data_IF_156177588657
#
_entry.id   IF_156177588657
#
_cell.length_a   1.000
_cell.length_b   1.000
_cell.length_c   1.000
_cell.angle_alpha   90.00
_cell.angle_beta   90.00
_cell.angle_gamma   90.00
#
_symmetry.space_group_name_H-M   'P 1'
#
loop_
_entity.id
_entity.type
_entity.pdbx_description
1 polymer ?
#
# COMPACT_ATOMS: atom_id res chain seq x y z
N UNK A 1 13.87 15.93 -19.61
CA UNK A 1 13.84 14.74 -19.84
C UNK A 1 12.93 13.88 -18.49
N UNK A 2 11.44 14.16 -18.81
CA UNK A 2 11.05 13.47 -17.61
C UNK A 2 10.02 12.45 -18.53
N UNK A 3 10.10 12.05 -19.81
CA UNK A 3 9.02 11.57 -20.32
C UNK A 3 9.63 10.01 -20.73
N UNK A 4 8.91 9.16 -20.70
CA UNK A 4 9.69 7.44 -20.71
C UNK A 4 9.92 7.24 -22.03
N UNK A 5 9.02 7.98 -23.18
CA UNK A 5 9.11 7.98 -24.55
C UNK A 5 10.31 8.88 -25.00
N UNK A 6 10.55 9.99 -24.06
CA UNK A 6 11.60 10.47 -25.02
C UNK A 6 12.68 9.26 -24.10
N UNK A 7 12.80 8.59 -23.25
CA UNK A 7 14.07 8.16 -22.49
C UNK A 7 14.09 6.07 -23.62
N UNK A 8 13.16 5.89 -23.66
CA UNK A 8 12.88 4.47 -24.68
C UNK A 8 13.71 5.11 -26.06
N UNK A 9 13.51 5.83 -26.71
CA UNK A 9 13.31 6.73 -27.97
C UNK A 9 15.18 6.99 -27.64
N UNK A 10 15.63 7.33 -26.64
CA UNK A 10 17.06 7.65 -26.89
C UNK A 10 18.01 6.37 -26.72
N UNK A 11 17.41 5.20 -25.39
CA UNK A 11 18.37 4.22 -25.27
C UNK A 11 18.41 3.07 -26.73
N UNK A 12 17.17 3.20 -27.48
CA UNK A 12 16.85 3.15 -28.57
C UNK A 12 18.18 3.07 -30.21
N UNK A 13 18.01 4.63 -29.62
CA UNK A 13 19.06 5.10 -30.36
C UNK A 13 20.57 5.56 -30.06
N UNK A 14 20.72 5.07 -28.99
CA UNK A 14 22.64 4.98 -28.28
C UNK A 14 23.00 3.36 -28.32
N UNK A 15 21.91 2.11 -28.05
CA UNK A 15 22.57 1.03 -28.80
C UNK A 15 23.31 0.57 -27.36
N UNK A 16 22.92 1.33 -25.95
CA UNK A 16 23.92 1.15 -24.80
C UNK A 16 23.22 -0.71 -24.35
N UNK A 17 24.25 -1.29 -24.30
CA UNK A 17 23.71 -2.90 -23.81
C UNK A 17 23.35 -2.46 -22.38
N UNK A 18 23.73 -1.78 -21.41
CA UNK A 18 23.97 -1.57 -20.25
C UNK A 18 22.62 -0.58 -19.32
N UNK A 19 21.66 -0.25 -20.75
CA UNK A 19 20.30 0.74 -19.98
C UNK A 19 19.40 -0.25 -20.88
N UNK A 20 18.42 -0.86 -20.08
CA UNK A 20 17.02 -1.20 -20.66
C UNK A 20 16.15 -0.75 -20.82
N UNK A 21 15.38 -0.38 -21.63
CA UNK A 21 13.98 -0.01 -22.17
C UNK A 21 13.31 -0.14 -20.50
N UNK A 22 12.45 1.20 -19.85
CA UNK A 22 11.80 1.53 -19.14
C UNK A 22 10.18 1.04 -19.43
N UNK A 23 10.04 0.02 -19.13
CA UNK A 23 8.24 -0.59 -19.19
C UNK A 23 7.68 0.27 -18.72
N UNK A 24 6.39 0.94 -19.46
CA UNK A 24 5.08 1.44 -19.06
C UNK A 24 4.31 0.48 -17.90
N UNK A 25 3.95 0.95 -16.92
CA UNK A 25 3.44 0.63 -15.60
C UNK A 25 1.87 0.50 -15.71
N UNK A 26 1.20 -0.34 -15.70
CA UNK A 26 -0.26 0.13 -15.67
C UNK A 26 -0.67 -0.37 -14.08
N UNK A 27 -1.36 0.35 -13.45
CA UNK A 27 -2.13 0.28 -11.94
C UNK A 27 -3.32 0.00 -12.14
N UNK A 28 -4.15 -1.37 -11.61
CA UNK A 28 -5.45 -1.34 -11.84
C UNK A 28 -6.06 -1.62 -10.69
N UNK A 29 -7.15 -1.01 -10.37
CA UNK A 29 -7.95 -1.30 -8.80
C UNK A 29 -9.40 -1.26 -9.53
N UNK A 30 -9.92 -2.86 -8.95
CA UNK A 30 -11.02 -2.85 -9.56
C UNK A 30 -12.31 -2.58 -8.56
N UNK A 31 -11.71 -2.67 -7.51
CA UNK A 31 -13.04 -1.84 -6.77
C UNK A 31 -12.27 -0.60 -5.43
N UNK A 32 -12.21 0.15 -6.33
CA UNK A 32 -12.05 1.67 -5.07
C UNK A 32 -12.80 1.87 -3.76
N UNK A 33 -13.90 1.77 -3.99
CA UNK A 33 -14.93 1.81 -2.18
C UNK A 33 -13.93 0.98 -1.40
N UNK A 34 -13.74 0.15 -1.54
CA UNK A 34 -13.21 -1.23 -0.64
C UNK A 34 -11.72 -0.85 -0.02
N UNK A 35 -11.21 0.12 -0.77
CA UNK A 35 -9.96 0.76 -0.20
C UNK A 35 -10.15 1.96 0.34
N UNK A 36 -11.50 2.67 0.27
CA UNK A 36 -11.73 4.16 0.56
C UNK A 36 -12.48 4.25 1.66
N UNK A 37 -13.45 2.78 2.02
CA UNK A 37 -13.97 2.58 2.93
C UNK A 37 -12.83 1.98 4.41
N UNK A 38 -11.67 1.16 3.88
CA UNK A 38 -10.39 0.80 5.31
C UNK A 38 -9.53 1.72 5.32
N UNK A 39 -8.99 2.98 4.44
CA UNK A 39 -8.07 3.56 4.47
C UNK A 39 -8.43 4.99 3.38
N UNK A 40 -9.73 5.62 3.99
CA UNK A 40 -10.18 6.73 2.87
C UNK A 40 -8.91 7.65 2.68
N UNK A 41 -8.54 8.34 3.45
CA UNK A 41 -7.90 9.44 3.10
C UNK A 41 -6.05 9.24 3.15
N UNK A 42 -5.86 8.34 3.68
CA UNK A 42 -4.64 7.97 3.20
C UNK A 42 -4.51 7.69 1.87
N UNK A 43 -5.17 6.56 1.14
CA UNK A 43 -5.19 5.81 -0.34
C UNK A 43 -5.89 7.33 -0.84
N UNK A 44 -6.64 8.14 -1.01
CA UNK A 44 -7.03 9.08 -1.78
C UNK A 44 -5.93 9.72 -2.15
N UNK A 45 -4.83 10.54 -0.93
CA UNK A 45 -3.36 11.14 -0.75
C UNK A 45 -2.90 10.39 -1.81
N UNK A 46 -2.41 9.01 -1.94
CA UNK A 46 -1.68 8.42 -2.30
C UNK A 46 -1.79 8.36 -3.77
N UNK A 47 -3.21 7.98 -3.93
CA UNK A 47 -3.61 8.02 -5.53
C UNK A 47 -3.59 9.02 -6.15
N UNK A 48 -3.79 10.27 -5.54
CA UNK A 48 -3.97 11.88 -6.18
C UNK A 48 -2.20 11.82 -6.42
N UNK A 49 -1.22 11.88 -5.59
CA UNK A 49 0.12 12.05 -5.76
C UNK A 49 0.72 11.38 -6.87
N UNK A 50 0.05 10.06 -6.83
CA UNK A 50 0.71 8.85 -8.15
C UNK A 50 0.12 9.35 -9.52
N UNK A 51 -1.25 9.88 -9.31
CA UNK A 51 -1.81 10.29 -10.81
C UNK A 51 -0.74 12.08 -11.48
N UNK A 52 -0.73 12.62 -10.53
CA UNK A 52 -0.13 13.76 -10.62
C UNK A 52 1.22 13.54 -11.10
N UNK A 53 2.15 13.18 -10.64
CA UNK A 53 3.32 12.55 -11.29
C UNK A 53 3.14 11.53 -12.20
N UNK A 54 2.38 10.91 -12.40
CA UNK A 54 2.75 9.59 -13.17
C UNK A 54 2.73 9.73 -15.00
N UNK A 55 2.00 10.66 -14.87
CA UNK A 55 1.38 11.49 -16.53
C UNK A 55 2.88 11.61 -17.27
N UNK A 56 3.96 11.68 -16.77
CA UNK A 56 5.32 12.13 -17.53
C UNK A 56 5.93 10.47 -17.91
N UNK A 57 5.88 10.14 -16.71
CA UNK A 57 6.96 9.19 -16.23
C UNK A 57 6.22 7.19 -16.63
N UNK A 58 5.22 7.70 -17.56
CA UNK A 58 4.57 6.40 -18.10
C UNK A 58 3.93 5.64 -17.43
N UNK A 59 3.75 5.78 -15.82
CA UNK A 59 2.69 4.47 -15.15
C UNK A 59 1.48 5.53 -15.60
N UNK A 60 0.43 4.87 -15.59
CA UNK A 60 -1.27 5.06 -15.72
C UNK A 60 -2.01 3.79 -15.01
N UNK A 61 -3.06 4.59 -14.51
CA UNK A 61 -3.96 4.09 -13.80
C UNK A 61 -5.56 4.09 -14.31
N UNK A 62 -5.77 2.48 -13.77
CA UNK A 62 -7.63 2.19 -14.05
C UNK A 62 -8.35 2.41 -12.63
N UNK A 63 -9.21 3.11 -12.42
CA UNK A 63 -10.08 2.56 -11.02
C UNK A 63 -11.42 2.47 -11.10
N UNK A 64 -11.86 1.17 -11.23
CA UNK A 64 -13.44 0.75 -10.88
C UNK A 64 -13.44 0.44 -9.88
N UNK A 65 -15.49 0.76 -9.79
CA UNK A 65 -16.04 0.99 -8.47
C UNK A 65 -17.36 0.54 -9.05
N UNK A 66 -18.03 -0.11 -8.55
CA UNK A 66 -19.65 -0.35 -8.45
C UNK A 66 -20.52 0.87 -7.40
N UNK A 67 -19.51 1.13 -6.84
CA UNK A 67 -20.46 2.23 -5.72
C UNK A 67 -19.97 3.65 -6.12
N UNK A 68 -20.82 4.05 -7.15
CA UNK A 68 -20.51 5.81 -7.80
C UNK A 68 -21.22 6.71 -6.74
N UNK A 69 -20.19 6.40 -5.12
CA UNK A 69 -20.74 7.70 -4.12
C UNK A 69 -19.62 8.64 -4.00
N UNK A 70 -20.13 10.10 -3.70
CA UNK A 70 -19.43 11.25 -3.20
C UNK A 70 -18.30 10.84 -2.47
N UNK A 71 -18.41 9.99 -1.60
CA UNK A 71 -16.98 9.77 -0.50
C UNK A 71 -16.51 8.68 -1.25
N UNK A 72 -16.50 7.56 -2.47
CA UNK A 72 -15.73 6.69 -3.29
C UNK A 72 -14.89 7.99 -4.54
N UNK A 73 -16.29 8.62 -5.11
CA UNK A 73 -15.39 9.31 -5.85
C UNK A 73 -15.31 11.06 -5.64
N UNK A 74 -14.51 11.10 -5.25
CA UNK A 74 -14.18 12.68 -4.24
C UNK A 74 -14.18 13.21 -5.42
N UNK A 75 -14.02 15.09 -4.82
CA UNK A 75 -13.48 15.86 -5.89
C UNK A 75 -11.68 15.96 -5.85
N UNK A 76 -10.93 15.29 -5.38
CA UNK A 76 -9.70 14.83 -5.13
C UNK A 76 -9.02 13.71 -6.41
N UNK A 77 -9.94 12.79 -6.35
CA UNK A 77 -9.84 11.93 -7.43
C UNK A 77 -10.37 12.31 -8.87
N UNK A 78 -11.95 12.96 -8.80
CA UNK A 78 -11.65 13.64 -10.06
C UNK A 78 -10.94 14.86 -10.98
N UNK A 79 -10.10 15.70 -9.67
CA UNK A 79 -9.32 16.05 -10.29
C UNK A 79 -8.32 15.60 -11.06
N UNK A 80 -7.86 14.40 -10.68
CA UNK A 80 -6.68 13.76 -10.85
C UNK A 80 -6.93 13.05 -12.13
N UNK A 81 -8.19 12.09 -12.29
CA UNK A 81 -8.94 11.54 -12.89
C UNK A 81 -9.66 11.96 -14.16
N UNK A 82 -9.34 12.56 -15.32
CA UNK A 82 -10.31 13.91 -16.26
C UNK A 82 -10.85 12.76 -17.45
N UNK A 83 -10.45 11.42 -17.62
CA UNK A 83 -11.00 10.33 -18.44
C UNK A 83 -11.88 9.92 -17.87
N UNK A 84 -13.02 9.31 -17.91
CA UNK A 84 -14.18 8.81 -17.36
C UNK A 84 -14.90 7.78 -17.99
N UNK A 85 -15.49 6.75 -17.64
CA UNK A 85 -16.11 5.91 -18.31
C UNK A 85 -17.65 5.80 -17.08
N UNK A 86 -18.60 5.75 -17.73
CA UNK A 86 -19.79 4.81 -16.76
C UNK A 86 -20.38 4.29 -17.77
N UNK A 87 -20.92 3.26 -17.02
CA UNK A 87 -21.60 1.80 -17.57
C UNK A 87 -22.96 2.61 -16.75
N UNK A 88 -24.29 1.99 -16.82
CA UNK A 88 -25.28 2.22 -16.33
C UNK A 88 -25.58 1.96 -14.70
N UNK A 89 -25.93 3.37 -14.14
CA UNK A 89 -25.96 3.61 -13.15
C UNK A 89 -27.65 3.71 -12.83
N UNK A 90 -27.36 3.45 -11.32
CA UNK A 90 -29.05 3.31 -10.58
C UNK A 90 -29.77 4.67 -10.97
N UNK A 91 -29.23 5.53 -10.53
CA UNK A 91 -29.66 7.20 -10.95
C UNK A 91 -29.36 8.23 -11.19
N UNK A 92 -29.74 9.64 -11.72
CA UNK A 92 -29.06 10.79 -12.31
C UNK A 92 -27.95 11.53 -11.25
N UNK A 93 -27.97 11.26 -9.85
CA UNK A 93 -27.15 11.09 -8.93
C UNK A 93 -25.58 10.63 -9.33
N UNK A 94 -25.94 9.64 -9.30
CA UNK A 94 -25.18 8.29 -9.61
C UNK A 94 -23.64 8.70 -10.69
N UNK A 95 -25.03 9.55 -12.01
CA UNK A 95 -24.49 9.70 -13.30
C UNK A 95 -23.53 10.73 -12.90
N UNK A 96 -23.69 11.74 -11.87
CA UNK A 96 -23.26 13.06 -12.07
C UNK A 96 -22.06 13.12 -11.13
N UNK A 97 -22.25 11.83 -10.11
CA UNK A 97 -21.04 11.77 -9.08
C UNK A 97 -19.82 11.14 -9.97
N UNK A 98 -20.00 10.44 -11.09
CA UNK A 98 -19.24 9.99 -12.18
C UNK A 98 -18.57 10.70 -12.78
N UNK A 99 -19.52 11.33 -13.92
CA UNK A 99 -19.30 11.99 -14.98
C UNK A 99 -19.40 13.52 -15.16
N UNK A 100 -19.98 14.09 -13.85
CA UNK A 100 -20.10 15.43 -13.61
C UNK A 100 -21.07 15.77 -14.60
N UNK A 101 -22.20 15.03 -15.41
CA UNK A 101 -23.46 14.88 -16.20
C UNK A 101 -24.37 13.85 -15.83
N UNK A 102 -25.95 13.90 -16.57
CA UNK A 102 -26.50 13.17 -16.39
C UNK A 102 -26.47 12.43 -17.51
N UNK A 103 -27.00 10.97 -18.09
CA UNK A 103 -27.23 9.86 -19.33
C UNK A 103 -27.12 8.66 -18.29
N UNK A 104 -26.42 8.45 -17.85
CA UNK A 104 -25.98 7.39 -17.93
C UNK A 104 -26.99 6.51 -16.60
N UNK A 105 -27.66 6.67 -16.21
CA UNK A 105 -28.64 6.09 -15.86
C UNK A 105 -29.42 6.05 -16.71
N UNK A 106 -29.48 6.59 -18.14
CA UNK A 106 -30.52 5.76 -19.25
C UNK A 106 -29.87 4.66 -19.93
N UNK A 107 -28.83 4.38 -19.61
CA UNK A 107 -28.33 3.52 -20.39
C UNK A 107 -28.95 1.95 -20.35
N UNK A 108 -28.36 1.57 -21.33
CA UNK A 108 -29.25 -0.02 -21.76
C UNK A 108 -28.55 -1.18 -20.60
N UNK A 109 -27.61 -0.73 -20.12
CA UNK A 109 -26.78 -2.05 -20.20
C UNK A 109 -26.13 -3.42 -20.73
N UNK A 110 -25.51 -4.20 -20.09
CA UNK A 110 -24.85 -4.84 -21.10
C UNK A 110 -23.90 -4.33 -22.05
N UNK A 111 -22.98 -3.70 -21.03
CA UNK A 111 -21.92 -2.86 -22.01
C UNK A 111 -22.21 -1.03 -22.83
N UNK A 112 -23.15 -1.16 -22.57
CA UNK A 112 -23.40 0.36 -23.09
C UNK A 112 -22.58 1.26 -21.81
N UNK A 113 -22.48 2.28 -22.42
CA UNK A 113 -21.58 2.73 -21.81
C UNK A 113 -21.54 4.54 -22.21
N UNK A 114 -21.24 5.40 -21.13
CA UNK A 114 -20.61 6.67 -21.51
C UNK A 114 -19.54 7.29 -21.43
N UNK A 115 -18.59 7.90 -22.52
CA UNK A 115 -17.37 7.72 -22.14
C UNK A 115 -17.11 9.46 -22.35
N UNK A 116 -16.15 10.23 -21.16
CA UNK A 116 -16.03 11.46 -21.19
C UNK A 116 -14.62 11.43 -21.08
N UNK A 117 -13.96 12.18 -22.73
CA UNK A 117 -12.81 12.16 -22.90
C UNK A 117 -12.33 13.48 -22.25
N UNK A 118 -10.65 13.33 -21.74
CA UNK A 118 -10.22 14.07 -20.80
C UNK A 118 -9.58 15.58 -21.67
N UNK A 119 -9.75 15.52 -23.13
CA UNK A 119 -9.44 17.21 -23.64
C UNK A 119 -10.39 18.14 -23.56
N UNK A 120 -11.84 17.79 -23.28
CA UNK A 120 -12.74 19.06 -23.85
C UNK A 120 -14.19 18.34 -23.15
N UNK A 121 -14.20 17.27 -22.09
CA UNK A 121 -14.98 16.55 -21.44
C UNK A 121 -16.50 16.63 -22.28
N UNK A 122 -16.10 16.06 -23.31
CA UNK A 122 -16.98 15.67 -24.98
C UNK A 122 -17.50 13.98 -23.95
N UNK A 123 -18.99 13.89 -24.06
CA UNK A 123 -19.41 12.72 -23.37
C UNK A 123 -19.34 11.84 -25.13
N UNK A 124 -19.38 10.92 -24.92
CA UNK A 124 -19.44 9.71 -26.42
C UNK A 124 -20.03 8.66 -26.05
N UNK A 125 -21.20 8.21 -26.47
CA UNK A 125 -21.41 6.78 -26.22
C UNK A 125 -20.92 6.15 -26.98
N UNK A 126 -21.30 4.35 -26.41
CA UNK A 126 -20.30 3.60 -26.84
C UNK A 126 -21.04 2.13 -26.46
N UNK A 127 -20.18 1.37 -27.02
CA UNK A 127 -21.02 -0.03 -27.11
C UNK A 127 -19.70 -0.83 -26.94
N UNK A 128 -19.40 -1.36 -25.42
CA UNK A 128 -18.42 -2.53 -24.77
C UNK A 128 -18.43 -3.96 -25.75
N UNK A 129 -17.09 -3.71 -25.52
CA UNK A 129 -16.93 -5.18 -26.33
C UNK A 129 -17.61 -6.26 -25.61
N UNK A 130 -18.16 -7.61 -25.67
CA UNK A 130 -18.28 -8.57 -24.93
C UNK A 130 -17.15 -9.54 -24.85
N UNK A 131 -16.07 -10.02 -24.02
CA UNK A 131 -15.74 -10.74 -24.06
C UNK A 131 -16.33 -11.99 -23.02
N UNK A 132 -16.10 -12.93 -23.65
CA UNK A 132 -16.25 -14.24 -22.27
C UNK A 132 -15.05 -15.04 -21.36
N UNK A 133 -15.76 -15.57 -20.30
CA UNK A 133 -14.45 -16.38 -19.79
C UNK A 133 -13.40 -17.66 -20.69
N UNK A 134 -14.29 -17.98 -21.58
CA UNK A 134 -13.16 -18.65 -22.41
C UNK A 134 -12.31 -17.96 -23.26
N UNK A 135 -12.71 -16.77 -24.05
CA UNK A 135 -11.59 -15.97 -24.08
C UNK A 135 -10.81 -15.37 -23.55
N UNK A 136 -11.09 -14.98 -22.56
CA UNK A 136 -9.98 -14.28 -21.44
C UNK A 136 -9.00 -15.80 -21.18
N UNK A 137 -9.95 -16.78 -20.52
CA UNK A 137 -9.05 -18.33 -20.34
C UNK A 137 -7.97 -17.92 -21.32
N UNK A 138 -8.47 -18.30 -22.52
CA UNK A 138 -7.10 -18.73 -24.13
C UNK A 138 -6.19 -17.52 -23.81
N UNK A 139 -6.82 -16.65 -23.52
CA UNK A 139 -6.03 -14.94 -23.96
C UNK A 139 -4.37 -15.38 -22.62
N UNK A 140 -4.81 -15.73 -21.51
CA UNK A 140 -4.51 -15.55 -20.02
C UNK A 140 -2.95 -17.02 -20.80
N UNK A 141 -3.75 -18.24 -21.30
CA UNK A 141 -2.96 -19.19 -21.83
C UNK A 141 -1.93 -19.21 -22.67
N UNK A 142 -1.95 -18.09 -23.75
CA UNK A 142 -1.05 -18.00 -24.49
C UNK A 142 -0.52 -16.80 -24.40
N UNK A 143 -0.25 -15.82 -23.08
CA UNK A 143 0.52 -14.94 -22.39
C UNK A 143 1.77 -15.61 -20.99
N UNK A 144 1.14 -16.83 -21.04
CA UNK A 144 1.41 -17.72 -20.09
C UNK A 144 2.27 -18.93 -20.90
N UNK A 145 2.21 -18.95 -22.30
CA UNK A 145 3.17 -19.71 -23.14
C UNK A 145 4.03 -19.25 -23.46
N UNK A 146 4.89 -17.70 -23.24
CA UNK A 146 5.31 -16.76 -23.59
C UNK A 146 6.92 -16.62 -22.48
N UNK A 147 6.38 -17.08 -21.33
CA UNK A 147 7.18 -16.69 -20.10
C UNK A 147 6.54 -16.80 -18.59
N UNK A 148 7.28 -16.75 -18.04
CA UNK A 148 6.45 -16.76 -16.21
C UNK A 148 6.86 -15.31 -15.72
N UNK A 149 6.04 -15.27 -14.92
CA UNK A 149 6.03 -14.09 -14.96
C UNK A 149 7.01 -13.97 -13.79
N UNK A 150 7.77 -12.31 -14.09
CA UNK A 150 8.79 -11.85 -12.80
C UNK A 150 7.90 -10.77 -11.58
N UNK A 151 7.74 -11.34 -10.11
CA UNK A 151 7.60 -10.36 -9.10
C UNK A 151 8.45 -9.63 -8.64
N UNK A 152 8.14 -8.17 -8.24
CA UNK A 152 8.84 -7.58 -7.19
C UNK A 152 8.09 -7.80 -5.97
N UNK A 153 9.01 -8.47 -5.36
CA UNK A 153 8.15 -8.65 -4.29
C UNK A 153 8.26 -7.70 -3.35
N UNK A 154 9.66 -6.60 -3.71
CA UNK A 154 9.73 -5.30 -2.72
C UNK A 154 8.06 -4.12 -3.11
N UNK A 155 7.47 -4.51 -3.61
CA UNK A 155 6.15 -3.98 -4.13
C UNK A 155 4.83 -3.86 -3.08
N UNK A 156 4.95 -5.39 -2.90
CA UNK A 156 4.10 -6.41 -1.64
C UNK A 156 5.28 -5.58 0.12
N UNK A 157 6.05 -6.02 -0.01
CA UNK A 157 6.94 -5.01 1.03
C UNK A 157 6.27 -3.98 1.36
N UNK A 158 5.35 -3.21 2.26
CA UNK A 158 5.02 -1.97 2.26
C UNK A 158 5.95 -1.25 3.04
N UNK A 159 6.57 -0.05 2.39
CA UNK A 159 7.15 0.70 3.55
C UNK A 159 6.92 1.19 4.52
N UNK A 160 6.34 0.67 5.53
CA UNK A 160 6.12 0.30 6.72
C UNK A 160 7.47 1.11 8.12
N UNK A 161 8.75 1.13 6.84
CA UNK A 161 9.60 1.73 6.83
C UNK A 161 10.08 3.11 6.58
N UNK A 162 8.89 3.86 6.44
CA UNK A 162 8.94 5.35 5.81
C UNK A 162 8.04 5.94 6.87
N UNK A 163 7.18 5.40 7.65
CA UNK A 163 6.01 6.44 8.65
C UNK A 163 6.28 6.14 9.95
N UNK A 164 7.50 5.45 10.08
CA UNK A 164 7.92 5.29 11.39
C UNK A 164 9.45 6.03 11.62
N UNK A 165 9.53 7.24 11.28
CA UNK A 165 10.26 8.26 11.31
C UNK A 165 10.41 8.61 12.71
N UNK A 166 11.09 8.37 13.43
CA UNK A 166 11.50 8.87 15.02
C UNK A 166 11.11 8.91 15.94
N UNK A 167 9.88 7.14 16.50
CA UNK A 167 10.06 7.41 17.59
C UNK A 167 10.70 6.04 18.14
N UNK A 168 12.24 6.47 19.13
CA UNK A 168 12.58 5.71 19.07
C UNK A 168 11.90 4.08 19.80
N UNK A 169 11.85 3.14 19.58
CA UNK A 169 10.47 2.07 19.72
C UNK A 169 11.22 1.76 21.28
N UNK A 170 12.46 1.78 21.42
CA UNK A 170 12.80 1.22 22.74
C UNK A 170 12.15 2.22 24.32
N UNK A 171 11.67 3.21 24.01
CA UNK A 171 11.02 4.26 24.62
C UNK A 171 9.60 3.85 24.53
N UNK A 172 8.73 3.24 23.96
CA UNK A 172 7.49 2.64 23.38
C UNK A 172 7.29 1.99 25.19
N UNK A 173 6.07 2.57 25.20
CA UNK A 173 5.60 1.83 26.79
C UNK A 173 5.07 0.23 27.07
N UNK A 174 5.05 -0.50 25.41
CA UNK A 174 4.90 -1.50 25.32
C UNK A 174 6.20 -2.56 25.11
N UNK A 175 6.88 -1.83 25.19
CA UNK A 175 8.56 -2.70 24.64
C UNK A 175 8.43 -3.08 26.18
N UNK A 176 9.02 -2.60 27.15
CA UNK A 176 8.80 -2.87 28.41
C UNK A 176 8.18 -4.05 29.28
N UNK A 177 6.90 -3.80 28.66
CA UNK A 177 5.86 -4.90 28.99
C UNK A 177 5.66 -6.00 28.22
N UNK A 178 6.12 -5.74 27.18
CA UNK A 178 6.62 -6.82 26.46
C UNK A 178 7.78 -7.89 26.61
N UNK A 179 8.37 -7.50 27.51
CA UNK A 179 10.35 -8.00 27.88
C UNK A 179 9.33 -8.86 29.16
N UNK A 180 9.09 -8.41 30.14
CA UNK A 180 8.13 -8.62 30.71
C UNK A 180 7.25 -10.00 31.35
N UNK A 181 6.55 -9.65 29.52
CA UNK A 181 5.60 -10.70 29.58
C UNK A 181 6.49 -12.04 29.14
N UNK A 182 7.25 -11.55 27.98
CA UNK A 182 8.17 -13.02 27.82
C UNK A 182 8.98 -13.72 28.47
N UNK A 183 10.06 -12.62 29.49
CA UNK A 183 10.69 -13.33 30.60
C UNK A 183 9.61 -14.36 31.66
N UNK A 184 8.95 -13.50 31.85
CA UNK A 184 7.89 -14.21 33.09
C UNK A 184 7.30 -15.64 32.64
N UNK A 185 7.13 -15.63 31.02
CA UNK A 185 6.54 -16.64 30.56
C UNK A 185 7.30 -17.73 30.09
N UNK A 186 8.61 -17.35 29.97
CA UNK A 186 9.76 -18.62 29.41
C UNK A 186 9.75 -18.74 28.14
N UNK A 187 8.79 -18.60 27.31
CA UNK A 187 8.64 -18.36 25.88
C UNK A 187 8.48 -17.05 25.06
N UNK A 188 9.26 -16.79 24.05
CA UNK A 188 9.57 -16.15 23.40
C UNK A 188 8.86 -16.42 21.95
N UNK A 189 7.27 -15.79 22.15
CA UNK A 189 6.59 -16.28 20.76
C UNK A 189 5.92 -15.01 20.45
N UNK A 190 6.06 -14.48 18.97
CA UNK A 190 4.90 -13.77 18.18
C UNK A 190 3.82 -13.44 18.51
N UNK A 191 3.06 -14.84 18.32
CA UNK A 191 1.51 -15.26 18.33
C UNK A 191 1.51 -14.91 19.73
N UNK A 192 2.18 -15.15 20.75
CA UNK A 192 1.55 -14.52 22.19
C UNK A 192 1.89 -13.47 22.49
N UNK A 193 2.71 -12.55 22.08
CA UNK A 193 2.51 -10.98 22.47
C UNK A 193 1.60 -10.55 21.76
N UNK A 194 0.97 -11.05 20.54
CA UNK A 194 0.05 -10.55 19.63
C UNK A 194 -1.20 -10.30 20.47
N UNK A 195 -1.51 -12.08 21.48
CA UNK A 195 -2.75 -12.16 22.24
C UNK A 195 -2.51 -11.24 23.35
N UNK A 196 -1.78 -11.40 23.99
CA UNK A 196 -1.42 -10.81 25.27
C UNK A 196 -1.44 -8.86 25.12
N UNK A 197 -1.01 -8.04 23.94
CA UNK A 197 -0.94 -6.97 24.49
C UNK A 197 -2.02 -6.44 22.90
N UNK A 198 -2.39 -7.63 22.30
CA UNK A 198 -3.48 -7.02 21.01
C UNK A 198 -2.90 -6.25 19.84
N UNK A 199 -1.42 -6.94 19.46
CA UNK A 199 -0.40 -6.17 18.49
C UNK A 199 -0.97 -7.31 17.37
N UNK A 200 -0.71 -6.23 16.16
CA UNK A 200 -0.71 -7.11 15.11
C UNK A 200 0.72 -7.60 14.54
N UNK A 201 0.89 -8.69 13.88
CA UNK A 201 1.93 -9.79 13.62
C UNK A 201 3.48 -9.10 13.44
N UNK A 202 3.74 -7.83 12.68
CA UNK A 202 4.78 -7.45 12.27
C UNK A 202 5.14 -6.90 14.25
N UNK A 203 4.35 -5.95 14.40
CA UNK A 203 4.52 -5.22 15.53
C UNK A 203 5.10 -6.08 17.02
N UNK A 204 4.43 -7.68 17.20
CA UNK A 204 4.50 -8.81 17.51
C UNK A 204 6.36 -9.74 17.53
N UNK A 205 6.33 -9.70 15.92
CA UNK A 205 7.87 -10.05 15.48
C UNK A 205 8.70 -8.70 15.28
N UNK A 206 8.84 -7.89 15.56
CA UNK A 206 9.75 -6.99 15.90
C UNK A 206 9.90 -6.43 17.15
N UNK A 207 9.23 -6.33 18.23
CA UNK A 207 9.66 -6.44 19.63
C UNK A 207 10.21 -7.90 19.87
N UNK A 208 10.15 -9.03 19.25
CA UNK A 208 11.04 -10.45 19.74
C UNK A 208 11.91 -10.00 19.36
N UNK A 209 12.41 -9.23 17.95
CA UNK A 209 13.37 -8.81 17.30
C UNK A 209 14.53 -8.49 17.71
N UNK A 210 13.99 -7.24 18.60
CA UNK A 210 14.83 -6.14 19.03
C UNK A 210 15.10 -6.96 20.48
N UNK A 211 14.09 -7.54 21.20
CA UNK A 211 15.09 -8.66 22.25
C UNK A 211 16.25 -9.20 21.90
N UNK A 212 15.80 -9.93 20.84
CA UNK A 212 17.14 -10.69 20.19
C UNK A 212 18.17 -9.90 20.60
N UNK A 213 18.44 -8.58 19.70
CA UNK A 213 19.59 -7.90 19.39
C UNK A 213 19.60 -7.45 21.04
N UNK A 214 18.95 -6.93 21.89
CA UNK A 214 19.29 -6.73 23.10
C UNK A 214 19.58 -8.02 23.94
N UNK A 215 19.48 -9.06 23.97
CA UNK A 215 20.33 -10.17 24.30
C UNK A 215 19.09 -10.83 25.04
N UNK A 216 18.08 -10.77 25.37
CA UNK A 216 16.98 -11.00 26.43
C UNK A 216 16.19 -12.57 25.74
N UNK A 217 16.43 -12.80 23.94
CA UNK A 217 15.71 -14.02 23.97
C UNK A 217 16.96 -14.47 22.90
N UNK A 218 17.01 -15.75 22.66
CA UNK A 218 17.83 -16.49 21.86
C UNK A 218 17.49 -16.36 20.26
N UNK A 219 18.71 -16.67 19.15
CA UNK A 219 18.49 -16.64 18.20
C UNK A 219 17.30 -17.32 17.09
N UNK A 220 16.74 -16.93 16.34
CA UNK A 220 15.42 -17.63 15.71
C UNK A 220 15.48 -18.99 15.06
N UNK A 221 14.64 -19.45 15.80
CA UNK A 221 14.89 -21.26 15.84
C UNK A 221 13.68 -21.77 14.84
N UNK A 222 13.64 -21.30 13.80
CA UNK A 222 11.97 -21.26 13.09
C UNK A 222 11.19 -20.92 13.75
N UNK A 223 9.95 -22.38 13.49
CA UNK A 223 8.95 -22.25 13.81
C UNK A 223 8.67 -22.78 15.37
N UNK A 224 9.60 -22.49 16.12
CA UNK A 224 9.63 -22.69 17.32
C UNK A 224 9.76 -21.25 18.30
N UNK A 225 9.05 -21.01 19.55
CA UNK A 225 9.40 -19.89 20.86
C UNK A 225 11.51 -19.89 20.97
N UNK A 226 11.28 -18.63 20.60
CA UNK A 226 12.74 -18.34 21.18
C UNK A 226 12.94 -18.48 22.74
N UNK A 227 14.57 -18.88 23.06
CA UNK A 227 15.10 -19.47 24.03
C UNK A 227 14.86 -18.38 25.26
N UNK A 228 14.71 -17.93 26.06
CA UNK A 228 14.73 -16.59 27.05
C UNK A 228 15.86 -16.99 27.57
N UNK A 229 17.06 -15.92 27.36
CA UNK A 229 17.99 -15.76 28.11
C UNK A 229 18.62 -15.14 29.42
N UNK A 230 17.79 -14.30 29.87
CA UNK A 230 17.65 -13.85 31.16
C UNK A 230 16.63 -14.22 31.78
N UNK A 231 16.92 -14.09 33.20
CA UNK A 231 15.55 -14.08 34.67
C UNK A 231 15.02 -12.55 34.34
N UNK A 232 13.95 -13.17 35.66
CA UNK A 232 13.20 -11.47 35.89
C UNK A 232 13.68 -10.72 36.32
N UNK A 233 14.00 -10.90 37.03
CA UNK A 233 15.28 -9.98 38.45
C UNK A 233 16.11 -9.38 37.57
N UNK A 234 17.34 -10.33 36.59
CA UNK A 234 18.05 -9.34 35.66
C UNK A 234 17.46 -8.34 34.42
N UNK A 235 16.23 -8.77 34.45
CA UNK A 235 15.34 -8.01 33.28
C UNK A 235 15.04 -6.46 34.07
N UNK A 236 14.90 -6.71 35.33
CA UNK A 236 14.37 -5.39 35.79
C UNK A 236 16.00 -5.07 36.43
N UNK A 237 17.06 -5.22 36.40
CA UNK A 237 18.22 -4.40 36.55
C UNK A 237 18.42 -3.76 35.55
N UNK A 238 18.45 -4.19 34.15
CA UNK A 238 18.59 -3.97 32.84
C UNK A 238 17.79 -2.91 32.98
N UNK A 239 16.75 -2.80 32.41
CA UNK A 239 15.80 -1.83 32.50
C UNK A 239 15.44 -0.69 33.43
N UNK A 240 16.26 -0.79 35.03
CA UNK A 240 16.35 0.33 35.64
C UNK A 240 17.55 1.33 35.32
N UNK A 241 18.63 0.47 34.90
CA UNK A 241 19.73 0.80 34.63
C UNK A 241 19.73 2.24 33.04
N UNK A 242 18.80 2.00 32.24
CA UNK A 242 18.70 2.73 31.25
C UNK A 242 17.87 4.18 31.55
N UNK A 243 17.21 4.10 32.88
CA UNK A 243 16.76 5.57 32.78
C UNK A 243 17.83 6.20 34.28
N UNK A 244 18.58 6.07 33.98
CA UNK A 244 19.69 7.14 35.22
C UNK A 244 20.73 7.88 34.23
N UNK A 245 20.65 8.51 33.51
CA UNK A 245 21.49 9.64 32.43
C UNK A 245 20.96 10.58 32.40
N UNK A 246 19.48 11.05 32.64
CA UNK A 246 19.44 12.61 32.56
C UNK A 246 19.03 13.37 33.38
N UNK A 247 19.28 13.20 34.74
CA UNK A 247 18.91 14.10 35.75
C UNK A 247 20.25 14.73 36.25
N UNK A 248 21.03 15.14 35.84
CA UNK A 248 22.45 15.91 36.74
C UNK A 248 23.17 16.78 35.50
N UNK A 249 22.26 17.77 35.03
CA UNK A 249 23.20 18.97 34.33
C UNK A 249 22.28 20.13 34.45
N UNK A 250 21.05 20.61 35.36
CA UNK A 250 21.12 22.02 35.69
C UNK A 250 21.74 22.18 37.19
N UNK A 251 21.96 23.37 37.32
CA UNK A 251 22.46 24.33 38.51
C UNK A 251 23.52 23.83 39.37
N UNK A 252 24.80 24.47 38.95
CA UNK A 252 25.37 24.74 39.48
C UNK A 252 26.48 26.35 38.65
N UNK A 253 26.39 27.51 39.28
CA UNK A 253 27.82 28.94 39.03
C UNK A 253 27.65 29.29 37.73
N UNK A 254 28.18 30.30 36.83
CA UNK A 254 28.03 31.67 37.99
C UNK A 254 26.63 32.54 37.73
#
# INVERSE_FOLDING_TARGET
DREVEAYNKRIAETGSEDEDHLPYIVVIIDELADLMMAKGKEIETAIARLAQLARAIGIHMVLATQRPSVDVITGVIKANFPARIAFQVASKVDSRTVLDANGADALLGKGDLLFMHPANSHILRGQGAWVTDAEIQNTIEIVKSQGDPVYHEEILQNDTKKTESGKDFRQDHHYSEACRIIVTSGQASVSMLQRRLGLGYTRAARLVDMMEEDGLVGPHRGAKPREVLVSPEELEERLNDGTGQDETSEDKSE
#
